data_IF_497596156704
#
_entry.id   IF_497596156704
#
_cell.length_a   1.000
_cell.length_b   1.000
_cell.length_c   1.000
_cell.angle_alpha   90.00
_cell.angle_beta   90.00
_cell.angle_gamma   90.00
#
_symmetry.space_group_name_H-M   'P 1'
#
loop_
_entity.id
_entity.type
_entity.pdbx_description
1 polymer ?
#
# COMPACT_ATOMS: atom_id res chain seq x y z
N UNK A 1 -7.54 36.74 16.57
CA UNK A 1 -6.63 35.40 16.72
C UNK A 1 -7.19 34.12 15.86
N UNK A 2 -6.34 34.16 15.10
CA UNK A 2 -6.60 32.49 14.39
C UNK A 2 -4.86 32.45 13.55
N UNK A 3 -4.44 31.86 13.87
CA UNK A 3 -3.11 30.93 13.01
C UNK A 3 -2.75 29.62 14.32
N UNK A 4 -3.22 28.83 14.50
CA UNK A 4 -2.89 27.78 14.78
C UNK A 4 -3.63 26.14 14.04
N UNK A 5 -3.18 25.62 12.96
CA UNK A 5 -4.16 24.83 12.70
C UNK A 5 -3.14 24.14 11.15
N UNK A 6 -1.87 24.70 10.53
CA UNK A 6 -1.29 24.20 8.93
C UNK A 6 -0.06 22.93 9.82
N UNK A 7 0.30 22.82 10.79
CA UNK A 7 1.44 22.10 10.96
C UNK A 7 1.19 20.68 11.80
N UNK A 8 -0.37 20.32 11.44
CA UNK A 8 -0.87 19.59 11.59
C UNK A 8 -1.01 17.88 10.03
N UNK A 9 -1.05 18.97 9.74
CA UNK A 9 -1.29 18.44 8.04
C UNK A 9 -0.04 17.92 7.19
N UNK A 10 1.10 18.57 7.38
CA UNK A 10 2.55 18.21 6.81
C UNK A 10 3.35 17.07 7.56
N UNK A 11 2.97 16.62 8.98
CA UNK A 11 3.42 15.16 9.86
C UNK A 11 3.13 14.52 8.85
N UNK A 12 1.72 13.88 8.16
CA UNK A 12 0.66 12.82 7.92
C UNK A 12 1.74 12.95 6.19
N UNK A 13 1.72 13.45 5.88
CA UNK A 13 2.57 13.82 4.13
C UNK A 13 3.73 13.28 4.44
N UNK A 14 4.72 13.68 4.95
CA UNK A 14 5.92 13.48 5.34
C UNK A 14 6.37 11.99 5.86
N UNK A 15 4.86 11.38 6.20
CA UNK A 15 5.03 10.21 7.42
C UNK A 15 5.03 8.89 5.89
N UNK A 16 4.76 9.14 4.67
CA UNK A 16 4.86 8.10 3.37
C UNK A 16 5.30 9.06 1.91
N UNK A 17 5.95 9.91 2.24
CA UNK A 17 6.60 10.46 0.77
C UNK A 17 8.03 9.92 1.25
N UNK A 18 8.57 9.40 1.97
CA UNK A 18 9.87 8.97 2.46
C UNK A 18 10.79 7.75 0.91
N UNK A 19 10.06 7.26 0.09
CA UNK A 19 10.47 6.10 -0.69
C UNK A 19 9.76 6.31 -2.19
N UNK A 20 10.08 7.60 -2.41
CA UNK A 20 10.06 7.48 -4.25
C UNK A 20 11.42 7.25 -4.90
N UNK A 21 12.37 6.87 -5.23
CA UNK A 21 13.76 7.21 -5.70
C UNK A 21 13.56 7.81 -7.39
N UNK A 22 13.50 8.77 -7.39
CA UNK A 22 13.35 9.28 -9.42
C UNK A 22 14.88 8.60 -9.33
N UNK A 23 14.31 7.91 -10.35
CA UNK A 23 15.62 7.97 -11.87
C UNK A 23 15.44 8.63 -12.91
N UNK A 24 16.39 9.73 -13.05
CA UNK A 24 16.42 10.45 -14.28
C UNK A 24 16.65 9.49 -15.26
N UNK A 25 15.82 9.54 -16.65
CA UNK A 25 16.22 8.97 -18.00
C UNK A 25 16.80 10.03 -18.54
N UNK A 26 17.79 9.78 -19.09
CA UNK A 26 18.81 10.86 -20.18
C UNK A 26 18.40 10.12 -21.64
N UNK A 27 18.58 10.76 -22.06
CA UNK A 27 18.41 10.91 -24.05
C UNK A 27 19.64 9.85 -24.59
N UNK A 28 19.20 9.14 -25.35
CA UNK A 28 19.64 8.61 -26.46
C UNK A 28 19.02 7.80 -27.47
N UNK A 29 18.04 8.24 -28.60
CA UNK A 29 18.33 7.59 -30.52
C UNK A 29 19.10 6.77 -30.21
N UNK A 30 19.18 5.21 -31.24
CA UNK A 30 19.42 5.37 -32.22
C UNK A 30 18.47 4.55 -33.41
N UNK A 31 18.76 5.47 -34.76
CA UNK A 31 17.96 4.62 -36.14
C UNK A 31 18.47 3.33 -35.84
N UNK A 32 17.17 2.59 -36.62
CA UNK A 32 18.17 1.79 -38.30
C UNK A 32 16.49 1.74 -38.52
N UNK A 33 17.22 1.16 -39.97
CA UNK A 33 16.21 1.21 -41.03
C UNK A 33 14.99 -0.07 -41.53
N UNK A 34 14.72 -0.35 -42.31
CA UNK A 34 13.58 -1.24 -42.15
C UNK A 34 13.71 -2.88 -42.92
N UNK A 35 13.47 -3.66 -43.12
CA UNK A 35 13.50 -4.60 -43.85
C UNK A 35 11.33 -4.82 -44.25
N UNK A 36 11.18 -4.98 -45.17
CA UNK A 36 9.45 -5.84 -45.41
C UNK A 36 9.99 -7.13 -45.59
N UNK A 37 9.05 -7.76 -45.07
CA UNK A 37 8.30 -9.07 -45.59
C UNK A 37 6.45 -9.04 -45.15
N UNK A 38 6.19 -8.89 -46.48
CA UNK A 38 4.34 -9.27 -46.06
C UNK A 38 4.36 -10.38 -46.04
N UNK A 39 3.56 -11.04 -44.58
CA UNK A 39 3.01 -12.34 -44.85
C UNK A 39 1.63 -12.59 -44.36
N UNK A 40 0.26 -12.50 -44.69
CA UNK A 40 -0.62 -13.20 -44.30
C UNK A 40 -1.78 -12.29 -43.15
N UNK A 41 -2.82 -11.45 -44.11
CA UNK A 41 -4.23 -11.38 -44.13
C UNK A 41 -4.47 -12.75 -42.68
N UNK A 42 -4.95 -11.97 -41.72
CA UNK A 42 -5.48 -12.16 -40.43
C UNK A 42 -5.86 -10.98 -39.36
N UNK A 43 -7.01 -10.78 -40.02
CA UNK A 43 -7.63 -9.24 -39.18
C UNK A 43 -8.00 -9.89 -37.27
N UNK A 44 -6.51 -10.23 -37.01
CA UNK A 44 -6.71 -10.13 -35.28
C UNK A 44 -6.73 -8.55 -34.78
N UNK A 45 -7.87 -8.17 -34.68
CA UNK A 45 -7.75 -6.38 -34.16
C UNK A 45 -7.10 -6.75 -32.84
N UNK A 46 -6.22 -5.99 -32.60
CA UNK A 46 -5.54 -5.43 -31.28
C UNK A 46 -7.32 -5.54 -30.01
N UNK A 47 -7.08 -6.86 -29.49
CA UNK A 47 -8.11 -6.70 -28.33
C UNK A 47 -7.45 -5.65 -27.56
N UNK A 48 -8.00 -4.25 -27.96
CA UNK A 48 -7.61 -3.02 -26.71
C UNK A 48 -8.23 -3.56 -25.51
N UNK A 49 -7.25 -3.60 -25.05
CA UNK A 49 -7.51 -3.97 -23.58
C UNK A 49 -8.97 -2.56 -23.40
N UNK A 50 -10.62 -3.22 -23.36
CA UNK A 50 -10.84 -2.25 -22.80
C UNK A 50 -11.07 -1.68 -21.85
N UNK A 51 -10.69 -0.16 -22.14
CA UNK A 51 -10.62 0.51 -20.63
C UNK A 51 -12.41 0.28 -20.20
N UNK A 52 -12.28 -0.18 -18.88
CA UNK A 52 -13.31 0.10 -17.94
C UNK A 52 -14.05 1.10 -18.20
N UNK A 53 -14.88 2.23 -18.85
CA UNK A 53 -15.35 3.52 -18.38
C UNK A 53 -15.80 3.35 -17.11
N UNK A 54 -14.43 4.68 -16.41
CA UNK A 54 -15.05 5.26 -14.91
C UNK A 54 -16.43 4.92 -14.44
N UNK A 55 -17.05 5.04 -15.38
CA UNK A 55 -18.51 4.89 -14.60
C UNK A 55 -18.89 3.50 -14.20
N UNK A 56 -18.15 2.41 -15.08
CA UNK A 56 -18.22 0.71 -15.52
C UNK A 56 -17.60 0.32 -13.87
N UNK A 57 -16.38 1.07 -13.59
CA UNK A 57 -15.44 0.47 -12.08
C UNK A 57 -16.11 1.67 -11.12
N UNK A 58 -16.88 2.30 -10.95
CA UNK A 58 -17.64 2.82 -10.20
C UNK A 58 -18.06 1.91 -9.64
N UNK A 59 -19.54 1.56 -10.52
CA UNK A 59 -20.57 0.49 -9.99
C UNK A 59 -20.27 -0.65 -9.66
N UNK A 60 -19.07 -1.21 -10.37
CA UNK A 60 -18.39 -2.59 -9.84
C UNK A 60 -17.91 -2.46 -8.60
N UNK A 61 -17.35 -1.65 -8.20
CA UNK A 61 -16.73 -1.34 -6.50
C UNK A 61 -17.98 -0.74 -5.72
N UNK A 62 -18.98 -0.25 -6.04
CA UNK A 62 -20.19 -0.26 -5.11
C UNK A 62 -20.77 -1.14 -4.91
N UNK A 63 -20.79 -2.26 -5.83
CA UNK A 63 -21.42 -3.58 -5.77
C UNK A 63 -20.36 -4.31 -4.82
N UNK A 64 -19.28 -4.32 -4.98
CA UNK A 64 -18.32 -5.40 -4.71
C UNK A 64 -17.58 -4.85 -3.48
N UNK A 65 -17.14 -3.72 -3.16
CA UNK A 65 -16.86 -3.21 -1.43
C UNK A 65 -17.31 -3.61 -0.79
N UNK A 66 -19.17 -3.78 -0.15
CA UNK A 66 -19.89 -4.04 0.90
C UNK A 66 -19.88 -5.20 0.69
N UNK A 67 -19.49 -6.29 -0.16
CA UNK A 67 -19.53 -7.66 -0.01
C UNK A 67 -18.25 -8.33 0.31
N UNK A 68 -16.95 -7.81 -0.17
CA UNK A 68 -15.23 -7.79 0.16
C UNK A 68 -15.42 -7.68 1.73
N UNK A 69 -16.21 -6.01 1.99
CA UNK A 69 -15.99 -5.96 3.77
C UNK A 69 -16.50 -6.74 4.51
N UNK A 70 -17.87 -7.55 4.06
CA UNK A 70 -18.68 -8.75 4.61
C UNK A 70 -17.87 -9.62 4.95
N UNK A 71 -17.10 -10.07 3.21
CA UNK A 71 -16.45 -11.20 3.90
C UNK A 71 -14.88 -11.38 4.38
N UNK A 72 -15.11 -10.55 4.39
CA UNK A 72 -13.40 -10.35 5.62
C UNK A 72 -13.91 -10.29 6.51
N UNK A 73 -15.09 -9.78 7.27
CA UNK A 73 -15.14 -10.07 8.73
C UNK A 73 -16.08 -11.31 9.12
N UNK A 74 -16.48 -12.39 8.19
CA UNK A 74 -17.11 -13.50 8.33
C UNK A 74 -16.35 -14.57 8.01
N UNK A 75 -15.24 -14.36 7.48
CA UNK A 75 -14.51 -15.64 7.03
C UNK A 75 -13.37 -15.83 7.86
N UNK A 76 -12.91 -16.86 8.58
CA UNK A 76 -11.80 -17.70 9.59
C UNK A 76 -10.31 -18.11 8.52
N UNK A 77 -10.74 -17.99 7.22
CA UNK A 77 -9.42 -18.13 6.74
C UNK A 77 -8.25 -16.94 6.79
N UNK A 78 -7.49 -17.16 7.41
CA UNK A 78 -6.00 -15.71 7.03
C UNK A 78 -6.15 -15.86 5.64
N UNK A 79 -5.83 -16.78 4.49
CA UNK A 79 -5.78 -16.50 3.19
C UNK A 79 -6.95 -15.92 2.47
N UNK A 80 -7.85 -16.20 2.96
CA UNK A 80 -9.38 -15.66 2.68
C UNK A 80 -9.14 -13.99 2.84
N UNK A 81 -9.00 -13.36 4.14
CA UNK A 81 -9.09 -12.36 4.36
C UNK A 81 -7.45 -11.44 3.91
N UNK A 82 -7.10 -12.23 3.72
CA UNK A 82 -5.53 -11.54 2.85
C UNK A 82 -6.17 -10.77 1.67
N UNK A 83 -6.50 -12.18 0.50
CA UNK A 83 -6.60 -11.71 -0.71
C UNK A 83 -8.07 -10.90 -0.59
N UNK A 84 -8.89 -10.13 0.50
CA UNK A 84 -9.70 -10.17 0.67
C UNK A 84 -9.15 -8.43 0.90
N UNK A 85 -8.31 -8.08 2.19
CA UNK A 85 -7.46 -6.66 1.84
C UNK A 85 -6.97 -6.57 0.36
N UNK A 86 -6.41 -7.16 0.15
CA UNK A 86 -6.00 -6.73 -1.52
C UNK A 86 -6.82 -6.52 -2.75
N UNK A 87 -8.16 -7.47 -2.70
CA UNK A 87 -8.59 -6.79 -3.58
C UNK A 87 -9.21 -5.45 -3.50
N UNK A 88 -9.70 -4.85 -2.08
CA UNK A 88 -10.28 -3.75 -1.53
C UNK A 88 -9.16 -2.75 -1.94
N UNK A 89 -7.94 -2.98 -1.68
CA UNK A 89 -6.46 -2.08 -1.72
C UNK A 89 -6.48 -1.66 -3.15
N UNK A 90 -6.68 -2.88 -4.30
CA UNK A 90 -6.60 -2.70 -5.80
C UNK A 90 -7.97 -2.01 -6.01
N UNK A 91 -9.20 -2.05 -5.53
CA UNK A 91 -10.20 -1.23 -6.07
C UNK A 91 -10.54 0.52 -5.54
N UNK A 92 -9.67 0.35 -4.18
CA UNK A 92 -9.52 1.72 -3.69
C UNK A 92 -8.35 2.50 -4.60
N UNK A 93 -7.54 1.60 -4.86
CA UNK A 93 -6.28 2.56 -5.68
C UNK A 93 -6.84 3.00 -7.11
N UNK A 94 -7.43 2.07 -7.85
CA UNK A 94 -8.50 2.53 -9.24
C UNK A 94 -9.26 3.55 -8.89
N UNK A 95 -9.78 3.56 -7.99
CA UNK A 95 -11.09 4.80 -7.84
C UNK A 95 -10.47 6.50 -7.60
N UNK A 96 -11.49 7.55 -8.20
CA UNK A 96 -10.70 8.41 -8.13
C UNK A 96 -11.32 9.09 -6.94
N UNK A 97 -10.79 10.14 -6.56
CA UNK A 97 -10.85 11.27 -5.08
C UNK A 97 -13.10 11.18 -5.28
N UNK A 98 -13.38 11.43 -5.61
CA UNK A 98 -14.69 12.20 -6.16
C UNK A 98 -15.27 10.81 -5.43
N UNK A 99 -15.17 9.53 -6.54
CA UNK A 99 -16.03 7.78 -6.37
C UNK A 99 -15.87 7.90 -4.95
N UNK A 100 -14.30 7.67 -4.39
CA UNK A 100 -13.95 6.89 -3.33
C UNK A 100 -15.08 7.81 -2.03
N UNK A 101 -15.19 9.01 -2.18
CA UNK A 101 -15.88 10.25 -1.56
C UNK A 101 -17.56 9.61 -1.36
N UNK A 102 -18.01 9.42 -2.66
CA UNK A 102 -19.52 8.81 -2.82
C UNK A 102 -19.79 8.16 -2.19
N UNK A 103 -18.82 6.35 -2.52
CA UNK A 103 -18.79 5.99 -2.05
C UNK A 103 -18.88 5.28 -0.43
N UNK A 104 -17.56 5.98 0.00
CA UNK A 104 -17.74 5.89 1.59
C UNK A 104 -18.87 6.72 2.17
N UNK A 105 -19.81 7.37 1.79
CA UNK A 105 -21.18 8.37 1.98
C UNK A 105 -22.26 7.27 2.17
N UNK A 106 -21.97 6.39 0.91
CA UNK A 106 -23.10 5.49 0.61
C UNK A 106 -23.32 4.79 2.34
N UNK A 107 -24.76 4.14 2.72
CA UNK A 107 -25.02 3.87 4.00
C UNK A 107 -25.68 2.62 3.69
N UNK A 108 -25.13 1.47 4.33
CA UNK A 108 -26.05 0.19 3.84
C UNK A 108 -26.32 -0.48 5.37
N UNK A 109 -27.07 -0.96 6.09
CA UNK A 109 -27.70 -1.95 6.92
C UNK A 109 -27.17 -0.64 8.41
N UNK A 110 -27.26 0.71 7.72
CA UNK A 110 -27.30 1.55 8.69
C UNK A 110 -25.92 2.24 9.41
N UNK A 111 -24.78 1.82 8.86
CA UNK A 111 -23.63 2.19 8.98
C UNK A 111 -23.28 2.57 7.11
N UNK A 112 -22.07 4.12 7.33
CA UNK A 112 -21.55 4.06 6.29
C UNK A 112 -20.23 3.23 6.21
N UNK A 113 -20.39 3.56 4.60
CA UNK A 113 -19.49 2.26 3.81
C UNK A 113 -17.93 2.63 4.68
N UNK A 114 -17.69 3.99 4.64
CA UNK A 114 -16.59 4.40 5.42
C UNK A 114 -16.24 4.22 6.38
N UNK A 115 -16.64 3.63 7.48
CA UNK A 115 -17.03 3.44 8.83
C UNK A 115 -16.77 1.98 8.85
N UNK A 116 -17.29 1.15 7.34
CA UNK A 116 -17.65 -0.59 8.13
C UNK A 116 -15.79 -0.43 7.58
N UNK A 117 -15.05 -0.12 6.06
CA UNK A 117 -14.28 0.05 5.58
C UNK A 117 -12.94 0.23 6.54
N UNK A 118 -12.64 1.31 7.28
CA UNK A 118 -12.13 1.62 8.55
C UNK A 118 -12.11 0.74 9.25
N UNK A 119 -13.04 0.24 10.24
CA UNK A 119 -13.01 -0.72 10.72
C UNK A 119 -12.62 -2.10 9.83
N UNK A 120 -12.78 -2.83 9.11
CA UNK A 120 -11.87 -3.93 8.38
C UNK A 120 -10.56 -3.42 8.39
N UNK A 121 -9.98 -1.92 8.39
CA UNK A 121 -8.36 -1.51 8.37
C UNK A 121 -8.06 -2.05 9.80
N UNK A 122 -9.02 -1.99 10.67
CA UNK A 122 -8.76 -1.69 12.18
C UNK A 122 -8.78 -3.00 12.72
N UNK A 123 -9.24 -3.97 12.05
CA UNK A 123 -9.16 -5.04 12.50
C UNK A 123 -7.73 -5.96 11.86
N UNK A 124 -7.96 -6.01 10.70
CA UNK A 124 -6.70 -6.38 9.73
C UNK A 124 -5.22 -5.84 10.62
N UNK A 125 -5.20 -4.45 10.58
CA UNK A 125 -4.18 -4.10 11.84
C UNK A 125 -4.27 -4.91 13.32
N UNK A 126 -5.29 -4.85 13.88
CA UNK A 126 -5.19 -5.84 15.48
C UNK A 126 -4.51 -7.15 15.26
N UNK A 127 -5.45 -7.76 14.13
CA UNK A 127 -5.69 -9.51 14.55
C UNK A 127 -4.90 -10.59 13.53
N UNK A 128 -4.43 -10.21 12.28
CA UNK A 128 -4.15 -10.08 11.17
C UNK A 128 -2.37 -10.50 10.90
N UNK A 129 -2.05 -11.82 10.12
CA UNK A 129 -0.69 -11.54 10.51
C UNK A 129 0.44 -10.70 9.56
N UNK A 130 1.27 -10.50 9.37
CA UNK A 130 2.57 -9.14 8.93
C UNK A 130 1.82 -8.82 7.41
N UNK A 131 1.50 -9.44 6.29
CA UNK A 131 1.05 -8.90 5.39
C UNK A 131 0.27 -8.35 4.99
N UNK A 132 -0.81 -9.43 6.03
CA UNK A 132 -2.24 -8.35 5.87
C UNK A 132 -1.94 -6.98 7.01
N UNK A 133 -1.08 -6.99 7.46
CA UNK A 133 -0.67 -5.31 8.67
C UNK A 133 -0.36 -4.85 7.17
N UNK A 134 0.59 -4.72 6.17
CA UNK A 134 1.27 -4.18 5.59
C UNK A 134 0.35 -3.63 4.13
N UNK A 135 -0.42 -4.78 3.64
CA UNK A 135 -1.29 -4.08 2.94
C UNK A 135 -2.72 -3.37 3.65
N UNK A 136 -2.96 -3.61 4.67
CA UNK A 136 -4.06 -2.69 5.67
C UNK A 136 -3.13 -0.86 6.18
N UNK A 137 -1.92 -1.25 6.20
CA UNK A 137 -1.69 0.45 6.59
C UNK A 137 -1.86 1.11 4.81
N UNK A 138 -1.01 0.02 3.95
CA UNK A 138 -1.10 1.05 2.47
C UNK A 138 -2.45 1.04 2.35
N UNK A 139 -3.63 0.78 2.37
CA UNK A 139 -4.70 0.77 2.14
C UNK A 139 -5.11 1.96 3.08
N UNK A 140 -4.87 2.08 4.00
CA UNK A 140 -5.54 2.94 5.33
C UNK A 140 -4.76 4.59 4.68
N UNK A 141 -3.62 4.44 4.19
CA UNK A 141 -2.54 5.39 3.40
C UNK A 141 -3.69 6.05 1.85
N UNK A 142 -3.89 5.00 1.18
CA UNK A 142 -4.27 5.45 0.30
C UNK A 142 -5.92 6.35 0.12
N UNK A 143 -6.57 5.62 1.10
CA UNK A 143 -7.77 6.54 1.70
C UNK A 143 -7.64 7.80 2.33
N UNK A 144 -6.94 7.93 3.14
CA UNK A 144 -6.18 9.04 3.48
C UNK A 144 -5.72 9.95 2.51
N UNK A 145 -4.90 9.61 1.36
CA UNK A 145 -4.45 10.78 0.55
C UNK A 145 -5.52 10.83 -0.67
N UNK A 146 -6.35 10.09 -0.80
CA UNK A 146 -7.70 10.11 -1.70
C UNK A 146 -9.09 10.94 -0.76
N UNK A 147 -8.99 11.05 -0.08
CA UNK A 147 -10.21 10.71 0.65
C UNK A 147 -9.84 11.88 1.89
N UNK A 148 -9.41 11.95 2.75
CA UNK A 148 -8.39 12.72 3.81
C UNK A 148 -9.83 13.59 4.73
N UNK A 149 -10.60 14.12 4.32
CA UNK A 149 -11.98 14.63 5.11
C UNK A 149 -12.81 13.64 5.23
N UNK A 150 -12.98 12.68 5.23
CA UNK A 150 -13.97 11.22 5.27
C UNK A 150 -13.00 10.25 6.28
N UNK A 151 -12.02 9.98 6.14
CA UNK A 151 -11.49 8.45 6.58
C UNK A 151 -10.69 9.47 8.24
N UNK A 152 -9.84 10.47 8.18
CA UNK A 152 -8.84 10.96 9.36
C UNK A 152 -10.36 10.88 10.72
N UNK A 153 -11.34 11.67 10.24
CA UNK A 153 -12.11 11.88 11.93
C UNK A 153 -12.56 10.30 12.33
N UNK A 154 -12.93 9.67 10.92
CA UNK A 154 -13.23 8.23 11.65
C UNK A 154 -12.28 7.51 12.29
N UNK A 155 -11.04 7.56 11.36
CA UNK A 155 -10.13 6.62 11.99
C UNK A 155 -9.15 7.09 13.80
N UNK A 156 -9.74 8.71 13.92
CA UNK A 156 -9.73 9.30 14.81
C UNK A 156 -10.50 8.60 16.09
N UNK A 157 -11.83 8.74 15.78
CA UNK A 157 -12.60 7.96 16.50
C UNK A 157 -12.56 6.55 16.77
N UNK A 158 -12.50 5.41 15.98
CA UNK A 158 -12.14 4.48 16.05
C UNK A 158 -10.55 4.06 16.56
N UNK A 159 -9.72 4.67 16.91
CA UNK A 159 -7.97 4.85 17.43
C UNK A 159 -7.44 4.27 16.71
N UNK A 160 -7.72 4.18 15.29
CA UNK A 160 -6.57 3.85 14.33
C UNK A 160 -5.25 5.08 14.00
N UNK A 161 -5.51 6.18 14.80
CA UNK A 161 -4.62 7.37 14.50
C UNK A 161 -3.54 6.90 15.50
N UNK A 162 -3.98 5.81 16.63
CA UNK A 162 -2.85 6.02 17.72
C UNK A 162 -2.28 4.16 17.65
N UNK A 163 -2.95 3.81 16.97
CA UNK A 163 -2.43 2.01 16.49
C UNK A 163 -1.60 2.42 15.49
N UNK A 164 -1.92 3.25 14.16
CA UNK A 164 -0.63 2.98 13.08
C UNK A 164 0.70 4.06 13.70
N UNK A 165 0.91 5.23 15.04
CA UNK A 165 1.54 5.73 15.76
C UNK A 165 2.18 4.13 16.41
N UNK A 166 1.47 3.53 17.04
CA UNK A 166 2.20 2.40 18.02
C UNK A 166 3.15 1.80 16.83
N UNK A 167 2.37 0.97 16.02
CA UNK A 167 3.09 0.30 14.48
C UNK A 167 4.41 1.39 14.10
N UNK A 168 4.68 2.06 13.86
CA UNK A 168 5.62 3.17 13.63
C UNK A 168 6.64 3.44 14.56
N UNK A 169 6.39 3.49 15.91
CA UNK A 169 7.42 3.81 16.65
C UNK A 169 7.94 2.18 16.93
N UNK A 170 7.49 1.26 17.10
CA UNK A 170 7.94 -0.12 17.01
C UNK A 170 9.18 -0.29 15.47
N UNK A 171 8.14 -0.18 14.18
CA UNK A 171 9.18 -0.20 13.12
C UNK A 171 10.26 0.67 13.46
N UNK A 172 10.20 2.16 13.71
CA UNK A 172 11.35 3.14 13.95
C UNK A 172 12.69 2.29 14.79
N UNK A 173 12.21 1.83 16.02
CA UNK A 173 13.14 1.23 16.90
C UNK A 173 13.35 -0.11 16.30
N UNK A 174 12.98 -0.71 15.81
CA UNK A 174 13.48 -1.82 15.07
C UNK A 174 14.56 -1.53 13.87
N UNK A 175 14.51 -0.50 13.29
CA UNK A 175 15.19 0.21 12.13
C UNK A 175 16.68 0.72 12.88
N UNK A 176 16.49 1.00 13.63
CA UNK A 176 17.68 1.60 14.32
C UNK A 176 18.37 0.67 15.18
N UNK A 177 17.95 -0.18 15.87
CA UNK A 177 18.85 -1.67 16.59
C UNK A 177 19.28 -2.48 15.29
N UNK A 178 18.70 -2.80 14.27
CA UNK A 178 19.65 -3.15 12.83
C UNK A 178 20.78 -2.12 12.64
N UNK A 179 20.70 -0.87 12.67
CA UNK A 179 21.64 0.36 12.39
C UNK A 179 22.65 -0.01 13.25
N UNK A 180 22.51 0.08 14.45
CA UNK A 180 23.41 -0.09 15.51
C UNK A 180 24.53 -1.44 15.96
N UNK A 181 24.06 -2.49 14.97
CA UNK A 181 24.70 -3.46 14.98
C UNK A 181 25.66 -3.85 13.95
N UNK A 182 27.27 -3.40 14.93
CA UNK A 182 28.57 -3.06 14.40
C UNK A 182 28.68 -4.28 13.54
N UNK A 183 29.63 -3.79 12.18
CA UNK A 183 30.01 -5.22 11.23
C UNK A 183 31.52 -5.66 12.19
N UNK A 184 31.44 -5.70 13.23
CA UNK A 184 32.40 -6.36 14.47
C UNK A 184 32.21 -8.19 14.69
N UNK A 185 32.08 -8.91 13.83
CA UNK A 185 32.75 -9.92 13.68
C UNK A 185 33.38 -11.05 12.37
N UNK A 186 34.39 -9.80 12.07
CA UNK A 186 34.96 -10.42 11.29
C UNK A 186 36.83 -10.06 11.73
N UNK A 187 36.87 -10.81 12.75
CA UNK A 187 37.95 -10.66 13.47
C UNK A 187 38.40 -11.56 14.50
N UNK A 188 38.53 -12.94 14.52
CA UNK A 188 39.08 -13.24 15.51
C UNK A 188 40.68 -14.25 14.85
N UNK A 189 41.94 -14.15 15.46
CA UNK A 189 42.79 -14.39 14.86
C UNK A 189 42.88 -15.91 14.86
N UNK A 190 44.30 -16.14 14.00
CA UNK A 190 45.21 -17.49 13.92
C UNK A 190 46.17 -16.42 13.40
N UNK A 191 46.96 -16.73 14.25
CA UNK A 191 48.47 -16.23 14.55
C UNK A 191 49.25 -17.41 13.29
N UNK A 192 50.31 -17.02 12.82
CA UNK A 192 51.24 -17.52 12.08
C UNK A 192 52.43 -18.06 12.91
N UNK A 193 53.01 -19.63 12.47
CA UNK A 193 53.76 -20.56 13.04
C UNK A 193 54.60 -20.90 12.24
N UNK A 194 55.84 -20.14 11.94
CA UNK A 194 57.11 -20.77 11.34
C UNK A 194 57.37 -22.00 11.73
N UNK A 195 57.56 -23.09 10.39
CA UNK A 195 58.48 -23.85 10.89
C UNK A 195 59.72 -23.88 10.60
N UNK A 196 60.87 -24.38 11.46
CA UNK A 196 62.03 -24.40 10.87
C UNK A 196 62.59 -25.55 11.02
N UNK A 197 63.49 -26.07 9.71
CA UNK A 197 63.48 -27.34 9.26
C UNK A 197 64.80 -27.48 9.84
N UNK A 198 65.14 -28.28 10.25
CA UNK A 198 66.84 -28.95 10.31
C UNK A 198 66.98 -30.43 9.75
N UNK A 199 67.68 -31.17 9.16
CA UNK A 199 67.69 -32.30 8.49
C UNK A 199 68.72 -32.29 7.37
#
# INVERSE_FOLDING_TARGET
MATSDNNCSVHCLFFFSGHSSQAPFGSRTPSLSPHTTEWRSGKTTPVSPSPFLPETLFLFAAELLPVLITLFGKTQSEVVKYQTILLVRRLVGSLNSCDMQILSDHTQDGLRLGFRLSRMIYTALAEEPEEAVLCALQLAQQLLCKTRSVYLPIFQRIGLIPMLRGVYEVLKHRIDLKSLRPRSAANAEAQPTEVVTDG
#
